data_IF_537320388789
#
_entry.id   IF_537320388789
#
_cell.length_a   1.000
_cell.length_b   1.000
_cell.length_c   1.000
_cell.angle_alpha   90.00
_cell.angle_beta   90.00
_cell.angle_gamma   90.00
#
_symmetry.space_group_name_H-M   'P 1'
#
loop_
_entity.id
_entity.type
_entity.pdbx_description
1 polymer ?
#
# COMPACT_ATOMS: atom_id res chain seq x y z
N UNK A 1 -3.87 -10.15 -14.73
CA UNK A 1 -3.89 -8.85 -14.28
C UNK A 1 -4.18 -8.65 -12.61
N UNK A 2 -3.64 -7.35 -11.97
CA UNK A 2 -3.87 -7.24 -10.46
C UNK A 2 -4.53 -6.14 -10.27
N UNK A 3 -4.93 -6.03 -9.41
CA UNK A 3 -6.10 -5.19 -8.92
C UNK A 3 -5.30 -4.64 -7.75
N UNK A 4 -5.29 -3.46 -7.34
CA UNK A 4 -4.12 -3.20 -5.94
C UNK A 4 -4.39 -1.70 -5.83
N UNK A 5 -5.25 -1.40 -4.44
CA UNK A 5 -5.56 -0.01 -3.64
C UNK A 5 -4.03 0.82 -3.29
N UNK A 6 -4.05 2.00 -3.56
CA UNK A 6 -3.10 2.67 -2.89
C UNK A 6 -3.68 3.61 -2.26
N UNK A 7 -3.12 3.93 -1.24
CA UNK A 7 -3.64 5.02 -0.06
C UNK A 7 -2.37 5.72 0.49
N UNK A 8 -2.74 7.01 0.11
CA UNK A 8 -1.26 8.18 0.05
C UNK A 8 -2.05 9.43 0.45
N UNK A 9 -1.88 10.06 1.46
CA UNK A 9 -2.41 11.43 1.26
C UNK A 9 -1.44 12.49 0.68
N UNK A 10 -0.50 12.24 0.02
CA UNK A 10 0.12 13.21 -1.33
C UNK A 10 -0.57 13.02 -2.55
N UNK A 11 -1.08 13.75 -2.66
CA UNK A 11 -1.92 13.76 -4.59
C UNK A 11 -0.98 13.16 -5.08
N UNK A 12 -0.03 14.05 -5.44
CA UNK A 12 1.18 13.77 -6.62
C UNK A 12 1.73 12.33 -6.75
N UNK A 13 2.14 11.58 -5.60
CA UNK A 13 2.74 10.43 -5.33
C UNK A 13 1.32 9.41 -5.92
N UNK A 14 0.32 9.98 -5.26
CA UNK A 14 -0.57 8.68 -5.34
C UNK A 14 -1.20 8.32 -6.91
N UNK A 15 -1.13 10.09 -7.77
CA UNK A 15 -1.60 9.58 -9.22
C UNK A 15 -0.24 9.56 -9.70
N UNK A 16 0.64 9.67 -9.67
CA UNK A 16 1.69 9.05 -10.32
C UNK A 16 2.22 7.84 -10.49
N UNK A 17 2.22 7.25 -8.79
CA UNK A 17 1.83 5.84 -8.47
C UNK A 17 1.04 4.97 -9.27
N UNK A 18 -0.08 5.59 -9.30
CA UNK A 18 -1.38 4.77 -9.97
C UNK A 18 -1.28 4.80 -11.69
N UNK A 19 -1.09 5.67 -12.27
CA UNK A 19 -0.65 5.88 -13.60
C UNK A 19 0.27 5.14 -13.94
N UNK A 20 1.37 4.73 -13.07
CA UNK A 20 2.83 3.97 -13.85
C UNK A 20 2.43 2.86 -13.63
N UNK A 21 1.84 2.23 -12.67
CA UNK A 21 1.59 1.12 -12.69
C UNK A 21 0.39 0.36 -13.59
N UNK A 22 -0.94 1.36 -13.46
CA UNK A 22 -1.84 1.16 -14.73
C UNK A 22 -0.98 1.06 -16.14
N UNK A 23 0.14 2.16 -16.52
CA UNK A 23 0.63 2.11 -17.99
C UNK A 23 2.14 0.45 -17.96
N UNK A 24 2.47 0.28 -16.73
CA UNK A 24 3.92 -0.42 -17.12
C UNK A 24 3.27 -1.71 -16.56
N UNK A 25 2.28 -2.04 -15.40
CA UNK A 25 1.66 -3.40 -15.66
C UNK A 25 0.82 -4.12 -16.21
N UNK A 26 -0.20 -2.50 -16.21
CA UNK A 26 -1.64 -2.96 -17.04
C UNK A 26 -2.15 -3.46 -15.81
N UNK A 27 -2.27 -2.77 -14.36
CA UNK A 27 -2.58 -3.44 -13.50
C UNK A 27 -4.27 -2.68 -13.55
N UNK A 28 -5.55 -3.26 -12.11
CA UNK A 28 -6.31 -1.95 -12.32
C UNK A 28 -5.86 -1.50 -10.66
N UNK A 29 -6.26 0.07 -10.90
CA UNK A 29 -5.40 0.78 -9.42
C UNK A 29 -6.59 1.56 -9.01
N UNK A 30 -7.13 1.02 -7.58
CA UNK A 30 -8.20 2.40 -7.05
C UNK A 30 -6.74 2.91 -6.22
N UNK A 31 -7.45 4.57 -5.66
CA UNK A 31 -6.92 5.17 -4.41
C UNK A 31 -7.81 5.75 -3.92
N UNK A 32 -7.08 6.28 -2.43
CA UNK A 32 -7.73 6.80 -1.58
C UNK A 32 -6.53 7.54 -0.80
N UNK A 33 -7.19 8.92 -0.14
CA UNK A 33 -6.43 9.75 0.02
C UNK A 33 -5.99 9.85 1.68
N UNK A 34 -6.38 8.72 2.49
CA UNK A 34 -6.49 8.61 3.90
C UNK A 34 -6.62 7.19 4.23
N UNK A 35 -6.38 6.82 5.38
CA UNK A 35 -7.12 5.35 6.05
C UNK A 35 -8.47 5.37 5.67
N UNK A 36 -9.32 6.12 6.44
CA UNK A 36 -10.68 5.65 6.45
C UNK A 36 -11.11 5.72 5.04
N UNK A 37 -10.96 6.85 4.21
CA UNK A 37 -11.28 6.25 2.68
C UNK A 37 -10.77 5.17 2.09
N UNK A 38 -9.59 4.79 2.22
CA UNK A 38 -8.80 3.62 2.22
C UNK A 38 -9.55 2.66 2.28
N UNK A 39 -9.97 2.39 3.74
CA UNK A 39 -10.50 1.11 4.53
C UNK A 39 -12.24 0.74 3.58
N UNK A 40 -12.89 1.95 3.37
CA UNK A 40 -14.03 1.97 2.63
C UNK A 40 -13.75 1.50 1.12
N UNK A 41 -13.03 1.50 0.18
CA UNK A 41 -12.41 1.69 -0.80
C UNK A 41 -11.92 -0.16 -0.85
N UNK A 42 -11.36 -0.62 0.02
CA UNK A 42 -10.78 -1.76 0.23
C UNK A 42 -12.35 -3.07 0.47
N UNK A 43 -12.96 -2.25 1.37
CA UNK A 43 -14.28 -2.70 1.52
C UNK A 43 -15.35 -3.21 0.16
N UNK A 44 -15.34 -2.23 -0.57
CA UNK A 44 -15.98 -2.33 -1.77
C UNK A 44 -15.67 -3.20 -2.63
N UNK A 45 -14.29 -2.68 -2.86
CA UNK A 45 -13.56 -3.26 -4.24
C UNK A 45 -12.91 -4.39 -4.14
N UNK A 46 -12.52 -5.03 -2.55
CA UNK A 46 -11.77 -6.14 -2.06
C UNK A 46 -10.53 -6.36 -3.04
N UNK A 47 -9.47 -5.21 -3.32
CA UNK A 47 -8.34 -5.40 -4.30
C UNK A 47 -7.48 -6.61 -3.44
N UNK A 48 -6.21 -7.05 -4.41
CA UNK A 48 -5.27 -8.47 -4.03
C UNK A 48 -4.56 -7.84 -3.34
N UNK A 49 -3.95 -6.62 -3.26
CA UNK A 49 -2.96 -6.08 -2.51
C UNK A 49 -3.34 -4.44 -2.02
N UNK A 50 -2.38 -3.82 -0.90
CA UNK A 50 -2.90 -2.73 -0.61
C UNK A 50 -1.57 -1.92 -0.51
N UNK A 51 -1.08 -0.55 -1.35
CA UNK A 51 0.07 0.00 -1.19
C UNK A 51 -0.16 1.15 -0.27
N UNK A 52 0.15 1.22 1.13
CA UNK A 52 -0.46 2.29 1.81
C UNK A 52 1.00 3.02 2.98
N UNK A 53 1.05 4.54 2.74
CA UNK A 53 1.63 5.33 3.33
C UNK A 53 1.69 5.12 4.62
N UNK A 54 3.00 5.38 5.15
CA UNK A 54 2.85 5.34 7.02
C UNK A 54 2.61 6.68 7.84
N UNK A 55 3.00 7.77 6.78
CA UNK A 55 2.88 8.89 7.42
C UNK A 55 1.34 10.02 6.90
N UNK A 56 0.68 9.42 7.59
CA UNK A 56 -0.94 10.25 6.88
C UNK A 56 -1.44 11.01 7.96
N UNK A 57 -1.94 12.12 7.52
CA UNK A 57 -3.29 12.89 8.95
C UNK A 57 -4.26 12.35 9.26
N UNK A 58 -4.12 12.58 10.60
CA UNK A 58 -5.46 11.74 11.60
C UNK A 58 -5.54 9.81 11.86
N UNK A 59 -5.10 9.12 10.79
CA UNK A 59 -4.88 7.88 10.76
C UNK A 59 -3.77 7.57 10.22
N UNK A 60 -2.86 7.11 10.61
CA UNK A 60 -1.27 6.32 10.05
C UNK A 60 -1.39 5.21 9.21
N UNK A 61 -0.32 4.58 8.86
CA UNK A 61 -0.29 3.62 7.86
C UNK A 61 -0.16 2.57 9.09
N UNK A 62 0.21 2.11 9.88
CA UNK A 62 0.01 1.25 10.87
C UNK A 62 -1.19 1.25 11.78
N UNK A 63 -2.09 2.22 12.16
CA UNK A 63 -3.55 2.24 12.86
C UNK A 63 -4.41 1.89 11.48
N UNK A 64 -4.16 2.40 10.64
CA UNK A 64 -5.27 1.94 9.87
C UNK A 64 -4.85 0.12 9.37
N UNK A 65 -3.93 -0.33 9.20
CA UNK A 65 -3.62 -1.50 9.27
C UNK A 65 -4.56 -2.09 10.23
N UNK A 66 -3.98 -1.96 11.63
CA UNK A 66 -4.83 -2.29 12.87
C UNK A 66 -6.20 -2.70 12.90
N UNK A 67 -7.02 -1.74 11.80
CA UNK A 67 -8.30 -1.84 12.18
C UNK A 67 -8.46 -2.24 11.20
N UNK A 68 -8.27 -2.33 9.79
CA UNK A 68 -8.29 -3.21 8.63
C UNK A 68 -8.15 -4.88 9.01
N UNK A 69 -7.29 -5.32 10.28
CA UNK A 69 -7.12 -6.59 10.72
C UNK A 69 -8.64 -7.28 11.62
N UNK A 70 -9.05 -5.71 11.75
CA UNK A 70 -10.54 -6.38 12.89
C UNK A 70 -11.33 -6.13 11.71
N UNK A 71 -11.71 -6.50 10.65
CA UNK A 71 -12.30 -6.45 9.56
C UNK A 71 -12.04 -7.32 9.04
N UNK A 72 -12.80 -8.93 9.38
CA UNK A 72 -12.60 -10.26 8.41
C UNK A 72 -13.10 -10.58 7.40
N UNK A 73 -13.73 -9.62 6.21
CA UNK A 73 -13.93 -9.02 4.89
C UNK A 73 -12.49 -8.59 4.08
N UNK A 74 -11.81 -8.08 5.04
CA UNK A 74 -10.54 -7.28 4.08
C UNK A 74 -8.97 -7.75 5.45
N UNK A 75 -9.62 -8.17 6.16
CA UNK A 75 -8.25 -8.53 7.12
C UNK A 75 -6.96 -9.76 6.07
N UNK A 76 -7.68 -10.13 4.99
CA UNK A 76 -6.41 -11.04 4.80
C UNK A 76 -5.59 -10.80 3.23
N UNK A 77 -6.10 -9.47 2.96
CA UNK A 77 -5.68 -8.37 1.95
C UNK A 77 -3.90 -8.10 2.25
N UNK A 78 -2.74 -8.31 1.45
CA UNK A 78 -1.43 -8.31 1.82
C UNK A 78 -0.96 -6.70 2.05
N UNK A 79 -0.83 -6.20 2.90
CA UNK A 79 -0.17 -4.68 2.68
C UNK A 79 0.80 -4.48 2.73
N UNK A 80 1.11 -3.45 1.63
CA UNK A 80 2.65 -3.18 1.25
C UNK A 80 2.91 -1.80 2.00
N UNK A 81 3.50 -1.42 3.38
CA UNK A 81 3.66 0.01 3.58
C UNK A 81 5.28 0.57 3.09
N UNK A 82 4.77 2.33 2.55
CA UNK A 82 5.80 2.73 1.69
C UNK A 82 5.82 3.95 2.97
N UNK A 83 7.14 4.15 3.05
CA UNK A 83 7.63 5.41 4.12
C UNK A 83 9.03 5.61 3.70
N UNK A 84 9.10 7.15 4.24
CA UNK A 84 10.22 7.85 3.93
C UNK A 84 11.57 6.40 4.43
N UNK A 85 12.89 6.97 4.57
CA UNK A 85 13.85 5.68 5.39
C UNK A 85 13.94 6.15 6.38
N UNK A 86 13.87 5.25 7.19
CA UNK A 86 13.76 5.15 8.43
C UNK A 86 15.02 4.42 9.43
N UNK A 87 14.89 5.00 10.65
CA UNK A 87 16.32 4.44 11.88
C UNK A 87 15.76 2.28 11.45
N UNK A 88 16.73 2.03 11.99
CA UNK A 88 16.58 0.23 12.15
C UNK A 88 15.23 -0.06 13.19
N UNK A 89 15.11 0.77 13.89
CA UNK A 89 13.89 0.76 15.06
C UNK A 89 12.91 0.70 14.56
N UNK A 90 12.52 1.16 13.37
CA UNK A 90 11.15 1.39 12.89
C UNK A 90 10.88 0.36 12.03
N UNK A 91 12.09 -0.25 11.33
CA UNK A 91 11.89 -1.16 9.79
C UNK A 91 11.23 -2.75 10.96
N UNK A 92 11.99 -2.72 12.05
CA UNK A 92 11.62 -3.91 13.44
C UNK A 92 9.83 -3.85 13.96
N UNK A 93 9.46 -2.54 14.32
CA UNK A 93 8.21 -1.88 14.27
C UNK A 93 7.21 -2.30 13.31
N UNK A 94 7.35 -2.06 12.28
CA UNK A 94 6.91 -2.60 11.58
C UNK A 94 6.77 -3.75 10.67
N UNK A 95 7.71 -4.70 10.81
CA UNK A 95 7.85 -5.90 10.33
C UNK A 95 7.05 -6.58 11.38
N UNK A 96 6.92 -6.26 13.00
CA UNK A 96 6.47 -7.12 13.69
C UNK A 96 4.70 -6.70 13.49
N UNK A 97 4.32 -5.65 12.60
CA UNK A 97 2.85 -5.91 12.48
C UNK A 97 1.95 -6.78 12.00
N UNK A 98 2.83 -7.49 10.91
CA UNK A 98 2.17 -8.49 10.32
C UNK A 98 1.51 -8.03 8.75
N UNK A 99 2.48 -6.82 8.32
CA UNK A 99 2.59 -6.23 6.63
C UNK A 99 3.25 -6.98 5.96
N UNK A 100 3.01 -7.21 4.50
CA UNK A 100 3.61 -8.09 3.89
C UNK A 100 5.08 -7.39 3.47
N UNK A 101 5.28 -6.26 3.41
CA UNK A 101 6.91 -5.88 3.56
C UNK A 101 6.78 -4.29 3.62
N UNK A 102 7.80 -3.81 3.53
CA UNK A 102 8.14 -2.18 3.36
C UNK A 102 8.66 -1.81 2.50
N UNK A 103 8.34 -0.76 2.18
CA UNK A 103 8.85 -0.01 0.56
C UNK A 103 9.61 1.30 1.17
N UNK A 104 10.69 1.71 0.61
CA UNK A 104 11.08 3.26 1.10
C UNK A 104 11.38 4.18 -0.06
N UNK A 105 10.41 5.33 0.45
CA UNK A 105 10.40 6.53 -0.31
C UNK A 105 12.04 7.48 -0.27
N UNK A 106 12.46 7.64 -1.47
CA UNK A 106 12.18 8.29 -2.75
C UNK A 106 11.74 6.83 -3.54
N UNK A 107 11.20 6.17 -4.68
CA UNK A 107 10.93 5.19 -5.17
C UNK A 107 10.87 5.46 -6.55
N UNK A 108 11.45 4.87 -7.36
CA UNK A 108 11.35 4.95 -9.14
C UNK A 108 10.06 4.42 -9.39
N UNK A 109 8.90 5.28 -9.85
CA UNK A 109 7.88 4.60 -10.26
C UNK A 109 8.07 3.78 -11.49
N UNK A 110 8.79 4.00 -11.79
CA UNK A 110 8.86 2.69 -13.37
C UNK A 110 9.61 1.35 -12.43
N UNK A 111 9.72 1.36 -11.54
CA UNK A 111 10.22 -0.13 -10.57
C UNK A 111 9.44 -0.52 -9.64
N UNK A 112 8.50 0.34 -9.43
CA UNK A 112 7.50 -0.63 -7.87
C UNK A 112 7.15 -1.50 -8.70
N UNK A 113 5.66 -1.54 -9.72
CA UNK A 113 5.61 -2.58 -10.32
C UNK A 113 6.31 -4.21 -10.35
N UNK A 114 7.54 -4.01 -10.05
CA UNK A 114 8.07 -4.99 -9.92
C UNK A 114 8.80 -5.42 -8.41
N UNK A 115 8.93 -4.38 -7.42
CA UNK A 115 9.07 -4.16 -6.60
C UNK A 115 8.19 -4.87 -5.46
N UNK A 116 6.77 -4.64 -6.11
CA UNK A 116 5.43 -5.24 -5.75
C UNK A 116 5.26 -6.48 -5.82
N UNK A 117 6.07 -7.12 -7.16
CA UNK A 117 5.65 -8.39 -7.43
C UNK A 117 6.38 -9.22 -6.35
N UNK A 118 8.10 -8.80 -6.67
CA UNK A 118 8.87 -9.34 -5.70
C UNK A 118 8.56 -9.81 -4.23
N UNK A 119 7.84 -8.72 -3.87
CA UNK A 119 7.80 -8.72 -2.30
C UNK A 119 6.47 -9.50 -1.85
N UNK A 120 5.43 -9.83 -3.12
CA UNK A 120 4.14 -10.35 -3.02
C UNK A 120 4.32 -11.77 -3.73
N UNK A 121 5.58 -12.10 -4.08
CA UNK A 121 5.29 -13.86 -5.08
C UNK A 121 4.64 -13.63 -6.11
N UNK A 122 4.45 -12.65 -6.83
CA UNK A 122 3.53 -12.41 -7.81
C UNK A 122 4.08 -12.55 -9.42
N UNK A 123 3.75 -13.57 -9.87
CA UNK A 123 4.53 -13.95 -10.97
C UNK A 123 4.10 -13.01 -12.78
N UNK A 124 3.20 -12.38 -12.63
CA UNK A 124 2.65 -11.64 -13.67
C UNK A 124 3.09 -10.13 -13.45
#
# INVERSE_FOLDING_TARGET
MHRILIIDDDDDIREVSALTLEATAGWTVYTAACGRDGIDVALEQKPEAILMDVMMPEMDGPTTFKEMQQIPAIAGIPVVLLTAKVQGVDQRRFAGLGVAAVLFKPFDPLTLAAQIREVLGWQD
#
